data_IF_749957585141
#
_entry.id   IF_749957585141
#
_cell.length_a   1.000
_cell.length_b   1.000
_cell.length_c   1.000
_cell.angle_alpha   90.00
_cell.angle_beta   90.00
_cell.angle_gamma   90.00
#
_symmetry.space_group_name_H-M   'P 1'
#
loop_
_entity.id
_entity.type
_entity.pdbx_description
1 polymer ?
#
# COMPACT_ATOMS: atom_id res chain seq x y z
N UNK A 1 2.78 5.05 -1.29
CA UNK A 1 1.88 6.25 -0.53
C UNK A 1 0.73 6.16 -0.28
N UNK A 2 0.47 5.87 0.98
CA UNK A 2 -0.49 4.85 1.54
C UNK A 2 -1.38 5.67 2.19
N UNK A 3 -2.91 5.32 1.93
CA UNK A 3 -3.95 5.68 1.99
C UNK A 3 -4.78 4.54 3.05
N UNK A 4 -5.30 5.02 3.79
CA UNK A 4 -5.97 3.98 5.22
C UNK A 4 -7.28 4.57 4.40
N UNK A 5 -8.63 3.48 4.44
CA UNK A 5 -10.02 3.65 3.87
C UNK A 5 -10.56 2.88 5.64
N UNK A 6 -12.04 2.75 5.34
CA UNK A 6 -13.05 2.37 5.87
C UNK A 6 -12.68 0.54 5.05
N UNK A 7 -13.08 -0.51 5.85
CA UNK A 7 -13.24 -1.55 5.32
C UNK A 7 -14.55 -1.80 4.73
N UNK A 8 -15.48 -0.72 3.79
CA UNK A 8 -16.84 -0.71 2.98
C UNK A 8 -15.89 0.65 2.08
N UNK A 9 -15.07 1.25 1.70
CA UNK A 9 -14.24 1.59 0.88
C UNK A 9 -13.24 1.03 -0.05
N UNK A 10 -13.86 1.46 -1.01
CA UNK A 10 -12.62 1.18 -2.27
C UNK A 10 -11.98 2.25 -3.00
N UNK A 11 -11.08 2.86 -2.61
CA UNK A 11 -10.25 3.84 -3.00
C UNK A 11 -10.46 3.67 -4.50
N UNK A 12 -10.41 2.85 -5.68
CA UNK A 12 -10.31 2.70 -6.83
C UNK A 12 -11.74 2.84 -7.73
N UNK A 13 -13.34 3.35 -6.95
CA UNK A 13 -13.86 3.71 -7.13
C UNK A 13 -14.00 4.89 -7.42
N UNK A 14 -13.10 5.97 -6.61
CA UNK A 14 -12.71 7.45 -6.58
C UNK A 14 -12.10 7.51 -8.01
N UNK A 15 -12.41 8.99 -8.53
CA UNK A 15 -11.93 9.51 -9.69
C UNK A 15 -10.62 10.19 -9.30
N UNK A 16 -10.73 10.77 -8.09
CA UNK A 16 -9.73 11.37 -7.36
C UNK A 16 -9.93 11.23 -6.16
N UNK A 17 -8.61 10.95 -5.31
CA UNK A 17 -7.86 10.57 -4.21
C UNK A 17 -7.96 12.30 -3.28
N UNK A 18 -8.10 12.49 -2.30
CA UNK A 18 -8.11 13.74 -1.32
C UNK A 18 -6.79 13.06 -0.24
N UNK A 19 -6.01 13.11 -0.19
CA UNK A 19 -4.86 12.65 0.96
C UNK A 19 -4.43 13.85 1.34
N UNK A 20 -4.28 13.96 2.79
CA UNK A 20 -3.69 14.93 3.68
C UNK A 20 -3.13 14.49 4.71
N UNK A 21 -2.30 15.59 5.70
CA UNK A 21 -1.27 14.80 6.42
C UNK A 21 -2.55 14.82 7.42
N UNK A 22 -2.04 13.65 8.34
CA UNK A 22 -3.56 13.74 9.55
C UNK A 22 -3.74 14.98 10.54
N UNK A 23 -2.11 14.92 11.19
CA UNK A 23 -2.24 15.88 12.06
C UNK A 23 -2.20 18.01 11.34
N UNK A 24 -1.60 17.49 10.20
CA UNK A 24 -1.65 19.06 9.92
C UNK A 24 -2.53 19.15 8.31
N UNK A 25 -3.40 18.82 8.70
CA UNK A 25 -4.59 18.71 7.37
C UNK A 25 -4.55 19.97 6.07
N UNK A 26 -4.35 20.99 6.36
CA UNK A 26 -3.85 22.34 5.64
C UNK A 26 -2.73 21.49 4.16
N UNK A 27 -2.04 20.70 4.38
CA UNK A 27 -0.92 20.18 3.80
C UNK A 27 -1.76 18.93 3.00
N UNK A 28 -2.44 19.03 1.92
CA UNK A 28 -3.22 18.32 0.83
C UNK A 28 -2.78 18.19 -0.38
N UNK A 29 -3.34 16.93 -0.63
CA UNK A 29 -2.95 17.08 -2.54
C UNK A 29 -4.33 16.16 -2.76
N UNK A 30 -4.42 16.44 -3.94
CA UNK A 30 -6.04 15.81 -5.09
C UNK A 30 -4.84 14.87 -5.78
N UNK A 31 -5.13 13.44 -5.88
CA UNK A 31 -4.12 12.34 -6.57
C UNK A 31 -5.30 12.19 -7.68
N UNK A 32 -4.72 11.55 -9.52
CA UNK A 32 -5.52 11.36 -10.48
C UNK A 32 -4.59 10.54 -10.67
N UNK A 33 -5.39 9.35 -11.35
CA UNK A 33 -4.58 8.45 -12.33
C UNK A 33 -3.77 7.49 -11.57
N UNK A 34 -4.20 7.00 -10.24
CA UNK A 34 -3.75 6.38 -9.51
C UNK A 34 -4.26 4.84 -9.47
N UNK A 35 -3.32 3.94 -9.23
CA UNK A 35 -3.66 2.57 -8.37
C UNK A 35 -3.92 2.13 -7.39
N UNK A 36 -4.99 1.88 -6.51
CA UNK A 36 -4.64 1.52 -5.02
C UNK A 36 -4.70 0.23 -5.03
N UNK A 37 -3.63 -0.45 -4.22
CA UNK A 37 -2.95 -2.44 -4.01
C UNK A 37 -3.40 -2.40 -2.73
N UNK A 38 -4.44 -3.25 -2.29
CA UNK A 38 -4.78 -3.77 -0.61
C UNK A 38 -3.43 -4.22 -0.68
N UNK A 39 -3.08 -3.78 0.97
CA UNK A 39 -1.96 -4.20 1.69
C UNK A 39 -2.68 -5.11 2.50
N UNK A 40 -3.42 -5.52 2.69
CA UNK A 40 -3.89 -6.14 3.86
C UNK A 40 -4.15 -7.74 2.82
N UNK A 41 -3.80 -9.37 3.51
CA UNK A 41 -4.29 -10.50 3.09
C UNK A 41 -4.74 -10.98 4.07
N UNK A 42 -5.89 -12.15 3.59
CA UNK A 42 -6.29 -13.12 4.86
C UNK A 42 -5.85 -13.98 5.07
N UNK A 43 -5.09 -14.45 6.00
CA UNK A 43 -3.67 -15.11 6.35
C UNK A 43 -4.32 -16.00 7.15
N UNK A 44 -5.71 -16.24 7.80
CA UNK A 44 -6.51 -17.15 8.87
C UNK A 44 -7.77 -16.81 8.64
N UNK A 45 -8.43 -17.69 8.12
CA UNK A 45 -10.08 -17.20 8.25
C UNK A 45 -10.93 -18.23 8.91
N UNK A 46 -11.66 -18.37 9.96
CA UNK A 46 -12.24 -19.32 10.76
C UNK A 46 -11.44 -20.72 11.26
N UNK A 47 -10.41 -19.65 11.80
CA UNK A 47 -9.61 -20.70 12.41
C UNK A 47 -8.62 -21.57 11.07
N UNK A 48 -8.41 -21.86 9.83
CA UNK A 48 -7.83 -22.32 8.54
C UNK A 48 -7.21 -21.19 7.99
N UNK A 49 -5.86 -21.74 7.35
CA UNK A 49 -5.26 -21.26 6.82
C UNK A 49 -5.37 -20.92 5.83
N UNK A 50 -5.63 -20.04 4.98
CA UNK A 50 -6.86 -19.40 3.38
C UNK A 50 -5.09 -19.19 2.99
N UNK A 51 -4.26 -18.73 3.40
CA UNK A 51 -2.62 -17.55 2.37
C UNK A 51 -1.82 -18.90 2.13
N UNK A 52 -1.72 -18.87 0.70
CA UNK A 52 -0.41 -19.29 0.24
C UNK A 52 1.07 -19.14 0.88
N UNK A 53 1.90 -19.48 2.04
CA UNK A 53 3.14 -18.78 2.11
C UNK A 53 4.30 -19.56 1.15
N UNK A 54 4.48 -18.16 0.41
CA UNK A 54 5.56 -18.30 -0.31
C UNK A 54 6.79 -18.70 -0.03
N UNK A 55 7.90 -19.37 -1.13
CA UNK A 55 8.80 -19.87 -0.44
C UNK A 55 10.12 -18.10 -0.10
N UNK A 56 11.10 -18.43 0.19
CA UNK A 56 11.88 -17.65 0.50
C UNK A 56 12.25 -16.73 -0.60
N UNK A 57 12.92 -18.05 -1.76
CA UNK A 57 12.77 -17.04 -2.75
C UNK A 57 11.94 -16.36 -3.29
N UNK A 58 10.87 -16.63 -3.77
CA UNK A 58 9.57 -15.62 -4.36
C UNK A 58 9.99 -14.72 -3.12
N UNK A 59 9.60 -14.51 -1.63
CA UNK A 59 9.60 -13.44 -0.89
C UNK A 59 10.79 -12.46 -0.85
N UNK A 60 12.24 -12.90 -1.50
CA UNK A 60 12.96 -12.38 -1.74
C UNK A 60 12.79 -11.40 -2.97
N UNK A 61 12.30 -12.21 -4.28
CA UNK A 61 12.02 -11.55 -5.91
C UNK A 61 11.12 -10.40 -5.38
N UNK A 62 10.11 -10.41 -4.51
CA UNK A 62 8.88 -9.83 -4.34
C UNK A 62 9.33 -8.88 -3.77
N UNK A 63 10.09 -8.66 -2.66
CA UNK A 63 10.94 -7.35 -2.28
C UNK A 63 11.58 -6.80 -2.92
N UNK A 64 12.48 -7.35 -3.82
CA UNK A 64 13.33 -6.50 -5.28
C UNK A 64 12.35 -5.78 -5.86
N UNK A 65 11.70 -6.36 -6.58
CA UNK A 65 10.30 -5.80 -7.19
C UNK A 65 9.49 -4.59 -7.00
N UNK A 66 9.65 -4.51 -5.28
CA UNK A 66 8.71 -3.75 -4.63
C UNK A 66 9.46 -2.38 -4.45
N UNK A 67 10.66 -2.82 -4.53
CA UNK A 67 11.59 -1.23 -4.22
C UNK A 67 12.12 -0.26 -5.25
N UNK A 68 11.30 -0.77 -6.71
CA UNK A 68 11.12 -0.50 -7.77
C UNK A 68 9.95 0.56 -7.73
N UNK A 69 9.22 0.09 -6.58
CA UNK A 69 7.69 1.57 -6.78
C UNK A 69 8.29 2.67 -5.71
N UNK A 70 9.08 2.22 -5.17
CA UNK A 70 9.96 3.35 -4.10
C UNK A 70 11.02 4.21 -4.83
N UNK A 71 10.54 5.64 -4.80
CA UNK A 71 11.42 6.62 -4.78
C UNK A 71 12.78 6.90 -4.47
N UNK A 72 13.70 7.42 -5.13
CA UNK A 72 14.95 7.56 -4.38
C UNK A 72 14.52 7.89 -3.11
N UNK A 73 14.75 9.08 -2.98
CA UNK A 73 14.37 9.76 -1.87
C UNK A 73 13.70 8.81 -0.41
N UNK A 74 12.74 7.93 -0.79
CA UNK A 74 12.32 7.09 0.32
C UNK A 74 13.30 6.13 0.68
N UNK A 75 14.49 5.74 -0.20
CA UNK A 75 15.66 4.90 -0.30
C UNK A 75 16.74 5.61 0.39
N UNK A 76 16.86 6.61 0.66
CA UNK A 76 18.37 6.94 1.25
C UNK A 76 18.35 6.23 2.62
N UNK A 77 19.90 6.54 2.58
CA UNK A 77 20.14 5.78 4.27
C UNK A 77 20.67 7.01 5.40
N UNK A 78 20.80 8.35 4.85
CA UNK A 78 20.82 9.44 5.24
C UNK A 78 20.21 10.41 4.82
N UNK A 79 19.50 11.41 5.10
CA UNK A 79 18.66 12.81 4.45
C UNK A 79 19.55 13.57 3.58
#
# INVERSE_FOLDING_TARGET
GDYITLEHEDPNEEKVLKMFHPIHTYKMKRIKNFKAVDLHHDIFKDGQLVYDCPTEMEAKAYLKSNLEYLWEENKRYLN
#
